data_IF_290622958079
#
_entry.id   IF_290622958079
#
_cell.length_a   1.000
_cell.length_b   1.000
_cell.length_c   1.000
_cell.angle_alpha   90.00
_cell.angle_beta   90.00
_cell.angle_gamma   90.00
#
_symmetry.space_group_name_H-M   'P 1'
#
loop_
_entity.id
_entity.type
_entity.pdbx_description
1 polymer ?
#
# COMPACT_ATOMS: atom_id res chain seq x y z
N UNK A 1 -42.65 -8.44 -10.49
CA UNK A 1 -41.79 -7.80 -9.73
C UNK A 1 -40.85 -7.13 -10.93
N UNK A 2 -40.64 -6.05 -11.14
CA UNK A 2 -39.78 -5.57 -11.85
C UNK A 2 -38.36 -4.91 -11.55
N UNK A 3 -37.39 -5.96 -11.95
CA UNK A 3 -36.45 -5.05 -11.77
C UNK A 3 -35.55 -4.07 -12.45
N UNK A 4 -35.65 -2.83 -12.31
CA UNK A 4 -35.06 -1.95 -12.75
C UNK A 4 -33.62 -1.61 -13.36
N UNK A 5 -32.62 -2.17 -14.27
CA UNK A 5 -31.70 -1.93 -14.57
C UNK A 5 -31.02 -0.49 -15.03
N UNK A 6 -30.44 -0.18 -14.01
CA UNK A 6 -29.86 1.40 -14.77
C UNK A 6 -28.58 1.00 -15.63
N UNK A 7 -28.76 1.20 -16.77
CA UNK A 7 -28.32 1.06 -17.90
C UNK A 7 -27.44 2.75 -17.93
N UNK A 8 -26.37 3.16 -17.71
CA UNK A 8 -25.61 4.24 -17.89
C UNK A 8 -24.78 3.95 -19.19
N UNK A 9 -25.87 4.75 -20.86
CA UNK A 9 -25.43 4.87 -21.87
C UNK A 9 -24.04 5.63 -21.88
N UNK A 10 -22.85 5.31 -22.44
CA UNK A 10 -21.65 6.34 -22.70
C UNK A 10 -21.82 6.08 -24.21
N UNK A 11 -22.40 7.58 -24.38
CA UNK A 11 -22.26 7.72 -26.11
C UNK A 11 -21.27 8.59 -26.85
N UNK A 12 -20.34 7.83 -27.61
CA UNK A 12 -18.93 8.44 -28.51
C UNK A 12 -20.19 9.11 -29.31
N UNK A 13 -19.66 10.41 -29.71
CA UNK A 13 -19.99 11.66 -30.75
C UNK A 13 -18.88 11.52 -31.31
N UNK A 14 -18.40 11.35 -32.45
CA UNK A 14 -17.48 11.56 -33.16
C UNK A 14 -18.19 12.76 -34.20
N UNK A 15 -17.41 13.66 -34.05
CA UNK A 15 -17.55 15.15 -34.97
C UNK A 15 -16.22 15.30 -35.83
N UNK A 16 -16.82 15.05 -36.93
CA UNK A 16 -15.71 15.08 -38.01
C UNK A 16 -15.53 16.84 -38.33
N UNK A 17 -14.43 17.20 -37.99
CA UNK A 17 -14.31 18.88 -38.77
C UNK A 17 -13.52 18.94 -39.70
N UNK A 18 -14.13 19.82 -40.69
CA UNK A 18 -13.93 20.22 -42.01
C UNK A 18 -13.17 21.34 -41.66
N UNK A 19 -11.65 21.47 -42.38
CA UNK A 19 -11.28 22.96 -41.86
C UNK A 19 -11.72 23.78 -42.76
N UNK A 20 -11.87 25.42 -42.34
CA UNK A 20 -11.96 26.80 -43.67
C UNK A 20 -10.60 27.09 -43.61
N UNK A 21 -10.37 27.63 -45.05
CA UNK A 21 -9.79 28.38 -45.80
C UNK A 21 -9.37 29.81 -44.79
N UNK A 22 -8.29 30.19 -45.20
CA UNK A 22 -7.66 31.78 -44.58
C UNK A 22 -8.39 32.92 -44.65
N UNK A 23 -8.47 33.61 -43.85
CA UNK A 23 -8.29 35.33 -44.02
C UNK A 23 -7.44 35.75 -42.55
N UNK A 24 -6.54 36.47 -43.28
CA UNK A 24 -6.08 37.39 -42.02
C UNK A 24 -6.92 38.27 -41.63
N UNK A 25 -6.87 38.64 -39.98
CA UNK A 25 -6.48 39.86 -39.44
C UNK A 25 -6.49 39.88 -37.82
N UNK A 26 -5.76 40.93 -37.19
CA UNK A 26 -4.58 41.02 -36.22
C UNK A 26 -5.87 41.50 -34.90
N UNK A 27 -5.05 41.25 -33.88
CA UNK A 27 -5.25 41.82 -32.62
C UNK A 27 -6.64 41.58 -31.53
N UNK A 28 -5.46 40.99 -30.19
CA UNK A 28 -6.35 40.30 -28.79
C UNK A 28 -6.30 39.05 -28.68
N UNK A 29 -5.34 38.88 -28.21
CA UNK A 29 -5.02 37.36 -27.13
C UNK A 29 -6.09 37.28 -26.42
N UNK A 30 -7.35 37.03 -26.53
CA UNK A 30 -8.57 36.34 -25.91
C UNK A 30 -7.99 34.65 -25.33
N UNK A 31 -7.34 34.61 -24.07
CA UNK A 31 -6.89 33.59 -23.24
C UNK A 31 -8.42 32.58 -23.43
N UNK A 32 -8.71 31.95 -24.44
CA UNK A 32 -9.36 31.08 -24.65
C UNK A 32 -10.25 29.58 -23.22
N UNK A 33 -10.66 30.08 -22.29
CA UNK A 33 -10.97 29.40 -21.42
C UNK A 33 -11.21 28.12 -22.15
N UNK A 34 -10.82 27.34 -22.06
CA UNK A 34 -11.91 25.90 -22.56
C UNK A 34 -13.00 25.62 -21.75
N UNK A 35 -14.24 25.46 -22.42
CA UNK A 35 -15.56 25.21 -20.97
C UNK A 35 -14.30 23.47 -20.87
N UNK A 36 -14.84 23.47 -18.62
CA UNK A 36 -14.33 22.23 -18.73
C UNK A 36 -15.92 21.12 -18.64
N UNK A 37 -16.05 21.01 -19.91
CA UNK A 37 -17.02 19.92 -20.47
C UNK A 37 -16.38 18.68 -19.55
N UNK A 38 -16.70 18.18 -17.84
CA UNK A 38 -16.42 17.33 -17.77
C UNK A 38 -16.68 15.91 -18.32
N UNK A 39 -16.07 15.64 -19.14
CA UNK A 39 -15.75 14.08 -20.20
C UNK A 39 -16.08 12.89 -18.48
N UNK A 40 -17.06 12.48 -18.11
CA UNK A 40 -16.75 11.61 -17.28
C UNK A 40 -15.73 10.73 -17.41
N UNK A 41 -14.20 10.39 -16.65
CA UNK A 41 -13.32 9.48 -17.01
C UNK A 41 -14.04 8.45 -16.58
N UNK A 42 -14.31 7.09 -17.29
CA UNK A 42 -14.96 6.11 -17.11
C UNK A 42 -13.82 4.93 -17.43
N UNK A 43 -12.53 4.45 -16.73
CA UNK A 43 -11.55 3.93 -16.96
C UNK A 43 -10.78 3.82 -15.58
N UNK A 44 -10.03 3.27 -14.87
CA UNK A 44 -9.03 2.56 -14.06
C UNK A 44 -8.02 1.65 -14.46
N UNK A 45 -6.91 1.63 -13.74
CA UNK A 45 -5.73 0.87 -13.80
C UNK A 45 -6.27 -0.25 -12.60
N UNK A 46 -5.76 -1.36 -12.76
CA UNK A 46 -6.21 -2.65 -11.71
C UNK A 46 -4.55 -3.28 -12.15
N UNK A 47 -3.98 -3.24 -11.06
CA UNK A 47 -2.65 -4.18 -10.75
C UNK A 47 -2.66 -5.11 -9.71
N UNK A 48 -2.00 -6.42 -10.16
CA UNK A 48 -2.35 -7.48 -9.39
C UNK A 48 -1.16 -7.58 -8.38
N UNK A 49 -1.52 -7.99 -7.07
CA UNK A 49 -0.45 -7.79 -5.69
C UNK A 49 -0.07 -8.80 -5.56
N UNK A 50 0.90 -9.11 -4.96
CA UNK A 50 1.46 -10.76 -4.67
C UNK A 50 2.40 -10.04 -2.84
N UNK A 51 2.45 -11.21 -2.52
CA UNK A 51 2.94 -11.24 -1.19
C UNK A 51 2.13 -11.59 0.21
N UNK A 52 2.23 -11.12 1.04
CA UNK A 52 1.17 -11.37 2.67
C UNK A 52 1.97 -10.77 3.64
N UNK A 53 1.45 -10.72 4.80
CA UNK A 53 1.88 -9.81 5.86
C UNK A 53 2.66 -10.65 6.66
N UNK A 54 1.97 -11.90 6.60
CA UNK A 54 2.58 -13.21 7.26
C UNK A 54 2.99 -14.61 6.19
N UNK A 55 4.28 -15.25 6.26
CA UNK A 55 5.48 -14.70 6.48
C UNK A 55 6.02 -14.07 6.04
N UNK A 56 5.63 -13.55 4.93
CA UNK A 56 6.51 -12.68 4.07
C UNK A 56 6.66 -11.17 4.59
N UNK A 57 6.03 -10.57 5.15
CA UNK A 57 6.36 -9.21 6.02
C UNK A 57 6.16 -7.93 4.94
N UNK A 58 5.47 -8.17 3.49
CA UNK A 58 5.55 -7.65 2.74
C UNK A 58 4.17 -7.56 1.60
N UNK A 59 3.75 -6.37 0.85
CA UNK A 59 2.91 -6.56 -0.09
C UNK A 59 3.82 -6.69 -1.23
N UNK A 60 3.85 -6.67 -2.69
CA UNK A 60 4.17 -5.83 -4.01
C UNK A 60 3.50 -5.79 -5.31
N UNK A 61 3.61 -5.05 -6.34
CA UNK A 61 3.26 -4.76 -7.16
C UNK A 61 4.06 -4.81 -8.49
N UNK A 62 3.65 -5.18 -9.89
CA UNK A 62 4.43 -5.34 -10.58
C UNK A 62 4.42 -4.15 -11.70
N UNK A 63 5.11 -2.70 -11.94
CA UNK A 63 4.99 -2.10 -12.71
C UNK A 63 5.86 -2.28 -13.66
N UNK A 64 6.30 -1.27 -15.08
CA UNK A 64 6.79 -1.47 -16.54
C UNK A 64 6.92 -0.24 -16.68
N UNK A 65 8.31 0.17 -16.54
CA UNK A 65 9.25 1.06 -16.56
C UNK A 65 9.87 0.99 -17.53
N UNK A 66 10.15 1.94 -19.01
CA UNK A 66 10.85 2.29 -19.89
C UNK A 66 11.06 2.01 -21.43
N UNK A 67 11.13 2.27 -22.46
CA UNK A 67 11.27 1.75 -23.81
C UNK A 67 12.81 1.31 -24.24
N UNK A 68 12.58 -0.31 -24.16
CA UNK A 68 11.28 -1.34 -24.15
C UNK A 68 10.73 -1.30 -22.53
N UNK A 69 9.78 -1.59 -22.30
CA UNK A 69 9.34 -1.78 -21.07
C UNK A 69 9.65 -2.78 -20.12
N UNK A 70 10.58 -2.37 -19.06
CA UNK A 70 10.90 -4.00 -18.32
C UNK A 70 10.34 -3.59 -16.62
N UNK A 71 9.77 -5.10 -16.46
CA UNK A 71 9.01 -5.39 -14.94
C UNK A 71 9.55 -4.70 -13.73
N UNK A 72 9.56 -4.34 -13.15
CA UNK A 72 10.23 -3.60 -11.52
C UNK A 72 8.81 -4.37 -10.44
N UNK A 73 9.02 -4.94 -9.24
CA UNK A 73 8.54 -5.32 -8.38
C UNK A 73 8.48 -3.97 -6.95
N UNK A 74 7.66 -3.48 -6.82
CA UNK A 74 7.74 -2.50 -5.90
C UNK A 74 6.53 -2.47 -5.05
N UNK A 75 6.99 -1.64 -3.43
CA UNK A 75 6.34 -1.68 -2.50
C UNK A 75 4.65 -0.69 -2.93
N UNK A 76 3.44 -0.99 -2.67
CA UNK A 76 2.50 -0.31 -2.64
C UNK A 76 2.50 0.72 -1.38
N UNK A 77 3.33 2.01 -1.22
CA UNK A 77 2.97 3.06 -0.22
C UNK A 77 2.30 3.79 -0.14
N UNK A 78 1.31 3.98 0.70
CA UNK A 78 0.43 5.09 0.84
C UNK A 78 0.77 6.22 1.91
N UNK A 79 2.00 5.72 2.46
CA UNK A 79 2.70 6.45 3.79
C UNK A 79 3.50 7.95 3.08
N UNK A 80 3.84 7.39 1.33
CA UNK A 80 4.80 8.27 0.85
C UNK A 80 4.34 9.00 -0.53
N UNK A 81 4.76 9.50 -0.89
CA UNK A 81 4.08 10.52 -2.54
C UNK A 81 5.02 9.56 -3.64
N UNK A 82 6.12 9.88 -3.39
CA UNK A 82 7.14 9.31 -4.44
C UNK A 82 7.59 8.26 -5.44
N UNK A 83 6.99 7.47 -6.52
CA UNK A 83 7.77 6.18 -6.75
C UNK A 83 8.83 6.35 -7.42
N UNK A 84 9.79 5.60 -6.68
CA UNK A 84 11.26 5.36 -7.15
C UNK A 84 12.12 3.88 -7.52
N UNK A 85 12.93 4.03 -7.95
CA UNK A 85 13.45 2.70 -8.36
C UNK A 85 14.84 2.65 -7.59
N UNK A 86 15.57 1.24 -7.52
CA UNK A 86 17.28 1.49 -7.67
C UNK A 86 17.79 1.69 -8.72
N UNK A 87 18.49 2.66 -8.68
CA UNK A 87 19.09 3.05 -10.35
C UNK A 87 20.80 2.74 -10.69
N UNK A 88 21.00 2.64 -11.54
CA UNK A 88 22.53 2.24 -12.20
C UNK A 88 22.85 3.51 -12.31
N UNK A 89 23.04 4.75 -11.42
CA UNK A 89 23.88 5.79 -11.67
C UNK A 89 25.03 6.16 -10.97
N UNK A 90 26.48 5.41 -10.31
CA UNK A 90 26.49 4.27 -10.29
C UNK A 90 25.88 4.28 -8.52
N UNK A 91 25.24 2.74 -8.26
CA UNK A 91 24.42 2.97 -6.98
C UNK A 91 25.50 2.56 -5.56
N UNK A 92 25.50 3.78 -4.89
CA UNK A 92 25.92 3.69 -3.50
C UNK A 92 24.78 3.14 -2.45
N UNK A 93 25.27 1.60 -1.71
CA UNK A 93 24.00 0.95 -0.44
C UNK A 93 23.15 0.20 -1.26
N UNK A 94 22.84 0.64 -2.46
CA UNK A 94 21.88 0.11 -2.91
C UNK A 94 21.66 -1.86 -3.12
N UNK A 95 20.79 -2.21 -2.63
CA UNK A 95 20.42 -3.40 -1.77
C UNK A 95 20.37 -4.39 -2.94
N UNK A 96 20.10 -5.89 -2.81
CA UNK A 96 19.98 -6.45 -3.48
C UNK A 96 18.26 -6.55 -3.84
N UNK A 97 18.26 -6.20 -5.36
CA UNK A 97 16.81 -6.06 -6.02
C UNK A 97 16.42 -7.78 -7.03
N UNK A 98 15.24 -7.95 -7.03
CA UNK A 98 14.75 -8.88 -7.88
C UNK A 98 15.71 -8.22 -9.33
N UNK A 99 15.11 -7.71 -9.77
CA UNK A 99 15.31 -7.00 -11.23
C UNK A 99 16.78 -6.51 -11.32
N UNK A 100 17.35 -6.17 -12.28
CA UNK A 100 18.83 -5.24 -12.72
C UNK A 100 18.25 -4.16 -12.51
N UNK A 101 18.65 -3.40 -11.78
CA UNK A 101 18.92 -1.48 -11.51
C UNK A 101 18.18 -0.70 -12.84
N UNK A 102 17.30 0.06 -12.45
CA UNK A 102 16.76 0.92 -13.49
C UNK A 102 17.78 1.60 -13.79
N UNK A 103 17.86 1.79 -15.52
CA UNK A 103 18.32 2.50 -16.65
C UNK A 103 17.68 4.00 -16.89
N UNK A 104 18.11 5.21 -16.49
CA UNK A 104 16.86 5.95 -17.26
C UNK A 104 17.47 6.52 -18.00
N UNK A 105 16.53 6.80 -19.24
CA UNK A 105 16.69 7.60 -20.18
C UNK A 105 17.99 8.93 -20.38
N UNK A 106 18.32 9.64 -19.47
CA UNK A 106 18.94 10.64 -18.77
C UNK A 106 17.62 11.73 -19.33
N UNK A 107 16.65 11.56 -19.22
CA UNK A 107 15.57 12.67 -18.99
C UNK A 107 15.46 13.25 -17.56
N UNK A 108 15.98 13.78 -17.81
CA UNK A 108 15.97 14.66 -16.36
C UNK A 108 14.97 15.79 -15.66
N UNK A 109 14.50 15.23 -14.96
CA UNK A 109 13.56 16.61 -14.45
C UNK A 109 14.35 17.91 -14.22
N UNK A 110 14.24 19.16 -14.54
CA UNK A 110 14.85 20.17 -14.56
C UNK A 110 14.45 20.30 -12.92
N UNK A 111 15.21 21.51 -11.88
CA UNK A 111 14.83 22.04 -10.62
C UNK A 111 13.51 22.74 -10.73
N UNK A 112 13.56 23.22 -11.83
CA UNK A 112 12.86 24.76 -12.10
C UNK A 112 11.23 23.61 -12.01
N UNK A 113 10.86 22.91 -12.18
CA UNK A 113 10.31 21.85 -12.65
C UNK A 113 8.74 22.18 -11.68
N UNK A 114 7.51 22.21 -11.88
CA UNK A 114 6.45 22.39 -10.60
C UNK A 114 6.61 21.02 -9.90
N UNK A 115 6.94 19.74 -10.34
CA UNK A 115 6.97 18.45 -9.66
C UNK A 115 8.05 18.48 -8.49
N UNK A 116 9.06 18.99 -9.14
CA UNK A 116 10.70 19.38 -8.23
C UNK A 116 10.08 20.05 -6.96
N UNK A 117 9.86 21.39 -7.19
CA UNK A 117 9.09 22.13 -6.26
C UNK A 117 8.02 21.70 -5.34
N UNK A 118 7.58 20.71 -5.61
CA UNK A 118 6.42 20.09 -4.93
C UNK A 118 7.16 19.19 -3.83
N UNK A 119 8.10 18.19 -4.14
CA UNK A 119 8.62 17.79 -3.13
C UNK A 119 9.66 18.19 -2.29
N UNK A 120 10.06 19.40 -2.33
CA UNK A 120 11.01 20.02 -1.60
C UNK A 120 9.61 21.22 -0.57
N UNK A 121 9.71 21.15 0.68
CA UNK A 121 8.67 21.83 1.96
C UNK A 121 9.90 23.19 2.02
N UNK A 122 9.17 24.45 1.43
CA UNK A 122 9.89 25.71 1.92
C UNK A 122 10.76 26.19 0.80
N UNK A 123 11.91 27.11 1.13
CA UNK A 123 13.02 27.48 0.10
C UNK A 123 13.55 26.31 -0.53
N UNK A 124 13.28 25.81 -1.54
CA UNK A 124 13.80 25.05 -2.94
C UNK A 124 15.16 25.58 -3.50
N UNK A 125 16.09 25.49 -3.33
CA UNK A 125 17.78 25.88 -3.55
C UNK A 125 17.87 24.95 -5.01
N UNK A 126 17.94 25.61 -6.32
CA UNK A 126 18.48 24.83 -7.10
C UNK A 126 20.06 24.60 -7.28
N UNK A 127 21.20 24.16 -6.71
CA UNK A 127 22.49 23.89 -6.68
C UNK A 127 22.28 23.64 -8.11
N UNK A 128 21.80 22.69 -9.08
CA UNK A 128 22.35 22.24 -10.42
C UNK A 128 20.78 22.33 -11.18
N UNK A 129 20.92 23.58 -11.73
CA UNK A 129 19.17 23.88 -12.57
C UNK A 129 19.20 22.82 -13.10
N UNK A 130 19.84 21.81 -13.81
CA UNK A 130 19.35 20.83 -14.60
C UNK A 130 18.52 19.55 -14.05
N UNK A 131 18.62 19.08 -12.74
CA UNK A 131 17.82 18.22 -12.16
C UNK A 131 17.40 18.50 -10.75
N UNK A 132 16.63 17.84 -10.81
CA UNK A 132 15.19 17.73 -9.35
C UNK A 132 16.10 16.74 -8.64
N UNK A 133 16.71 16.95 -7.76
CA UNK A 133 17.15 16.15 -6.42
C UNK A 133 16.43 15.80 -5.54
N UNK A 134 15.95 14.82 -4.67
CA UNK A 134 15.01 14.26 -3.96
C UNK A 134 15.89 13.85 -3.04
N UNK A 135 15.19 13.61 -1.59
CA UNK A 135 15.41 12.69 -0.35
C UNK A 135 14.12 12.39 -0.03
N UNK A 136 14.02 11.38 0.34
CA UNK A 136 12.60 10.21 0.98
C UNK A 136 13.11 9.64 2.58
N UNK A 137 12.90 10.13 3.29
CA UNK A 137 12.88 9.55 4.81
C UNK A 137 11.51 8.98 5.39
N UNK A 138 12.47 7.34 5.85
CA UNK A 138 11.09 6.63 6.25
C UNK A 138 11.06 6.40 8.12
N UNK A 139 10.02 6.21 8.44
CA UNK A 139 9.52 5.84 9.44
C UNK A 139 10.24 5.10 10.59
N UNK A 140 10.54 4.14 9.59
CA UNK A 140 12.13 3.10 9.85
C UNK A 140 13.15 3.50 9.76
N UNK A 141 13.82 4.30 9.82
CA UNK A 141 14.95 5.29 9.27
C UNK A 141 15.82 4.87 8.32
N UNK A 142 15.15 4.30 7.46
CA UNK A 142 15.66 3.94 5.68
C UNK A 142 15.65 4.82 5.10
N UNK A 143 15.95 5.47 4.16
CA UNK A 143 15.82 6.33 3.10
C UNK A 143 16.40 5.86 1.37
N UNK A 144 16.07 6.88 0.86
CA UNK A 144 16.35 7.21 -0.65
C UNK A 144 16.62 8.30 -1.32
N UNK A 145 17.95 8.24 -1.52
CA UNK A 145 18.75 9.86 -2.51
C UNK A 145 18.56 9.77 -3.59
N UNK A 146 18.04 10.89 -4.54
CA UNK A 146 18.45 10.32 -5.90
C UNK A 146 17.96 11.46 -6.50
N UNK A 147 17.71 11.25 -8.01
CA UNK A 147 17.40 12.33 -8.77
C UNK A 147 16.05 12.38 -9.87
N UNK A 148 15.19 12.90 -10.00
CA UNK A 148 13.92 12.62 -10.59
C UNK A 148 14.44 12.58 -12.15
N UNK A 149 13.73 11.74 -12.99
CA UNK A 149 13.76 11.37 -14.29
C UNK A 149 12.27 11.21 -14.70
N UNK A 150 12.26 12.17 -16.06
CA UNK A 150 10.81 11.30 -16.72
C UNK A 150 10.99 9.74 -17.43
N UNK A 151 10.19 9.08 -17.47
CA UNK A 151 10.05 7.75 -18.07
C UNK A 151 8.57 7.37 -18.21
N UNK A 152 8.26 6.49 -19.65
CA UNK A 152 6.93 5.91 -19.53
C UNK A 152 6.95 5.08 -19.00
N UNK A 153 5.52 4.55 -18.45
CA UNK A 153 5.30 3.37 -17.89
C UNK A 153 3.94 2.91 -18.39
N UNK A 154 4.05 1.58 -18.67
CA UNK A 154 3.12 0.69 -19.29
C UNK A 154 1.99 0.52 -18.93
N UNK A 155 0.46 0.52 -18.77
CA UNK A 155 -0.55 0.54 -18.12
C UNK A 155 -1.37 -0.28 -19.10
N UNK A 156 -2.34 -1.00 -18.65
CA UNK A 156 -3.53 -1.26 -18.99
C UNK A 156 -5.19 -0.96 -18.27
N UNK A 157 -5.80 -0.08 -19.32
CA UNK A 157 -6.88 0.57 -18.53
C UNK A 157 -8.06 -0.33 -18.25
N UNK A 158 -9.03 -0.66 -17.57
CA UNK A 158 -10.08 -1.31 -17.26
C UNK A 158 -10.89 -1.45 -18.70
N UNK A 159 -11.10 -0.85 -19.09
CA UNK A 159 -11.03 -0.79 -21.06
C UNK A 159 -10.66 -1.36 -21.83
N UNK A 160 -9.59 -1.94 -21.69
CA UNK A 160 -8.87 -2.62 -22.26
C UNK A 160 -7.64 -1.94 -23.20
N UNK A 161 -7.84 -0.95 -23.28
CA UNK A 161 -6.95 0.09 -23.84
C UNK A 161 -5.61 -0.24 -23.27
N UNK A 162 -4.27 0.11 -23.64
CA UNK A 162 -3.17 0.13 -23.31
C UNK A 162 -2.48 1.88 -23.54
N UNK A 163 -1.98 1.94 -22.54
CA UNK A 163 -1.27 3.42 -22.32
C UNK A 163 -0.27 3.10 -22.28
N UNK A 164 0.51 4.57 -22.35
CA UNK A 164 2.63 4.83 -21.86
C UNK A 164 2.31 6.32 -21.72
N UNK A 165 1.83 6.63 -20.70
CA UNK A 165 2.27 8.07 -19.80
C UNK A 165 3.45 8.06 -19.61
N UNK A 166 4.43 9.31 -19.93
CA UNK A 166 4.75 9.82 -19.12
C UNK A 166 4.82 10.05 -17.50
N UNK A 167 5.49 9.57 -16.76
CA UNK A 167 5.97 9.67 -15.48
C UNK A 167 7.34 10.36 -15.43
N UNK A 168 7.13 11.40 -14.32
CA UNK A 168 8.76 11.88 -13.31
C UNK A 168 8.42 10.95 -12.28
N UNK A 169 9.51 10.05 -12.17
CA UNK A 169 9.96 8.98 -10.93
C UNK A 169 11.52 9.04 -10.16
N UNK A 170 11.46 8.60 -9.43
CA UNK A 170 12.76 8.55 -8.64
C UNK A 170 14.27 7.73 -9.25
N UNK A 171 15.16 8.37 -9.87
CA UNK A 171 16.31 7.43 -9.93
C UNK A 171 16.69 7.21 -8.62
N UNK A 172 17.03 6.26 -8.16
CA UNK A 172 17.47 6.20 -6.28
C UNK A 172 18.63 5.73 -6.36
N UNK A 173 19.87 6.46 -6.06
CA UNK A 173 21.54 6.11 -6.28
C UNK A 173 22.11 6.01 -5.14
N UNK A 174 21.42 6.55 -4.35
CA UNK A 174 22.03 6.44 -2.48
C UNK A 174 20.68 6.06 -1.69
N UNK A 175 20.91 4.52 -1.23
CA UNK A 175 20.32 3.72 -0.69
C UNK A 175 20.61 3.55 1.03
N UNK A 176 19.80 4.31 2.26
CA UNK A 176 19.80 3.53 3.72
C UNK A 176 18.66 2.89 4.05
N UNK A 177 19.05 1.12 4.08
CA UNK A 177 18.12 0.43 4.34
C UNK A 177 17.64 0.29 5.73
N UNK A 178 16.31 0.49 5.94
CA UNK A 178 15.85 0.16 6.97
C UNK A 178 16.01 -0.90 8.11
N UNK A 179 15.61 -1.12 9.10
CA UNK A 179 15.28 -2.32 9.80
C UNK A 179 14.09 -3.47 8.89
N UNK A 180 13.48 -3.02 8.26
CA UNK A 180 12.33 -3.26 8.00
C UNK A 180 12.40 -3.53 5.97
N UNK A 181 13.46 -3.17 5.81
CA UNK A 181 14.25 -3.12 4.49
C UNK A 181 13.30 -4.75 3.94
N UNK A 182 12.83 -4.40 2.20
CA UNK A 182 12.49 -5.15 1.75
C UNK A 182 12.95 -5.60 0.24
N UNK A 183 13.36 -7.10 -0.16
CA UNK A 183 14.09 -6.78 -1.73
C UNK A 183 13.34 -6.84 -2.61
N UNK A 184 13.21 -5.80 -2.92
CA UNK A 184 12.34 -5.36 -3.82
C UNK A 184 13.10 -4.12 -4.62
N UNK A 185 12.31 -3.88 -5.98
CA UNK A 185 13.00 -2.77 -6.50
C UNK A 185 12.73 -0.96 -6.40
N UNK A 186 11.76 -1.09 -5.81
CA UNK A 186 11.49 0.36 -5.25
C UNK A 186 10.34 0.39 -4.97
N UNK A 187 9.84 1.75 -4.23
CA UNK A 187 8.95 1.80 -3.66
C UNK A 187 7.96 2.43 -4.87
N UNK A 188 6.27 2.07 -4.70
CA UNK A 188 5.30 2.93 -5.64
C UNK A 188 4.73 3.67 -4.48
N UNK A 189 5.00 5.30 -4.33
CA UNK A 189 4.61 5.98 -4.11
C UNK A 189 2.99 6.35 -3.89
N UNK A 190 1.96 6.46 -3.22
CA UNK A 190 0.49 6.00 -3.82
C UNK A 190 -0.10 7.54 -2.63
N UNK A 191 0.74 7.97 -1.67
CA UNK A 191 0.68 9.23 -0.79
C UNK A 191 -0.28 10.09 -1.91
N UNK A 192 -0.59 12.02 -1.34
CA UNK A 192 -1.57 12.58 -1.50
C UNK A 192 -0.62 13.56 -2.63
N UNK A 193 0.44 13.51 -2.67
CA UNK A 193 1.34 14.71 -3.15
C UNK A 193 1.60 14.83 -4.95
N UNK A 194 1.81 15.73 -5.17
CA UNK A 194 2.27 15.93 -6.84
C UNK A 194 3.19 14.93 -7.45
N UNK A 195 3.61 14.57 -7.13
CA UNK A 195 4.75 13.40 -7.38
C UNK A 195 4.10 12.40 -7.38
N UNK A 196 3.34 11.67 -6.95
CA UNK A 196 2.52 10.51 -6.69
C UNK A 196 1.77 10.33 -7.82
N UNK A 197 2.07 8.95 -8.53
CA UNK A 197 1.81 8.41 -9.78
C UNK A 197 -0.01 8.74 -10.16
N UNK A 198 -0.82 8.45 -8.95
CA UNK A 198 -2.14 8.35 -9.17
C UNK A 198 -1.95 10.13 -9.34
N UNK A 199 -1.70 11.18 -8.89
CA UNK A 199 -2.04 12.62 -9.30
C UNK A 199 -1.27 13.28 -10.78
N UNK A 200 -0.12 12.22 -11.39
CA UNK A 200 0.74 12.52 -12.60
C UNK A 200 -0.55 11.95 -13.22
N UNK A 201 -1.23 11.03 -13.01
CA UNK A 201 -1.89 10.06 -14.63
C UNK A 201 -3.32 11.09 -14.39
N UNK A 202 -3.89 11.36 -13.01
CA UNK A 202 -4.89 12.33 -12.93
C UNK A 202 -4.79 13.61 -13.85
N UNK A 203 -3.31 13.97 -13.52
CA UNK A 203 -3.10 15.45 -14.13
C UNK A 203 -3.38 15.33 -15.93
N UNK A 204 -2.84 13.93 -16.50
CA UNK A 204 -3.14 13.75 -17.72
C UNK A 204 -4.17 13.70 -18.07
N UNK A 205 -5.08 13.85 -17.34
CA UNK A 205 -6.64 13.35 -17.74
C UNK A 205 -7.09 11.94 -18.05
N UNK A 206 -6.05 10.74 -17.23
CA UNK A 206 -6.46 9.71 -17.87
C UNK A 206 -7.13 8.85 -17.08
N UNK A 207 -6.99 8.89 -15.39
CA UNK A 207 -7.89 8.57 -14.46
C UNK A 207 -8.60 9.66 -13.84
N UNK A 208 -9.55 9.14 -12.81
CA UNK A 208 -9.55 10.31 -11.53
C UNK A 208 -8.54 9.98 -10.51
N UNK A 209 -8.91 10.94 -9.61
CA UNK A 209 -7.64 11.37 -8.61
C UNK A 209 -8.55 10.36 -7.50
N UNK A 210 -8.10 9.11 -7.72
CA UNK A 210 -8.44 7.86 -6.59
C UNK A 210 -7.92 7.22 -6.52
N UNK A 211 -7.24 6.18 -5.50
CA UNK A 211 -6.38 5.26 -5.15
C UNK A 211 -7.26 4.15 -4.46
N UNK A 212 -6.94 2.90 -4.69
CA UNK A 212 -7.68 2.07 -3.29
C UNK A 212 -6.73 0.81 -4.06
N UNK A 213 -6.73 -0.32 -2.57
CA UNK A 213 -6.36 -1.53 -3.07
C UNK A 213 -7.27 -2.42 -1.97
N UNK A 214 -6.95 -3.72 -1.98
CA UNK A 214 -7.36 -5.04 -1.14
C UNK A 214 -6.58 -5.65 -1.15
N UNK A 215 -6.25 -5.78 0.05
CA UNK A 215 -4.99 -7.09 0.23
C UNK A 215 -5.79 -8.25 1.02
N UNK A 216 -5.40 -9.34 0.38
CA UNK A 216 -6.14 -10.73 0.91
C UNK A 216 -5.08 -11.49 2.06
N UNK A 217 -5.85 -11.95 3.10
CA UNK A 217 -5.27 -12.40 4.12
C UNK A 217 -4.67 -13.68 3.86
N UNK A 218 -5.22 -14.39 2.68
CA UNK A 218 -4.59 -15.01 1.89
C UNK A 218 -3.34 -15.69 1.03
N UNK A 219 -2.72 -13.89 1.48
CA UNK A 219 -1.82 -13.26 -0.08
C UNK A 219 -2.17 -13.04 -1.15
N UNK A 220 -1.58 -11.78 -1.58
CA UNK A 220 -2.12 -11.04 -2.83
C UNK A 220 -3.10 -10.01 -2.46
N UNK A 221 -3.82 -9.92 -3.78
CA UNK A 221 -5.14 -8.95 -3.79
C UNK A 221 -4.67 -7.82 -5.26
N UNK A 222 -5.72 -6.89 -4.98
CA UNK A 222 -4.96 -5.95 -6.04
C UNK A 222 -4.94 -4.53 -5.52
N UNK A 223 -4.78 -4.01 -6.58
CA UNK A 223 -4.41 -2.38 -6.90
C UNK A 223 -5.05 -1.65 -7.68
N UNK A 224 -5.77 -0.45 -7.13
CA UNK A 224 -6.58 0.18 -8.77
C UNK A 224 -6.05 1.87 -8.11
N UNK A 225 -5.93 2.27 -9.75
CA UNK A 225 -5.96 3.90 -9.92
C UNK A 225 -7.36 3.97 -10.77
N UNK A 226 -8.44 5.17 -10.18
CA UNK A 226 -9.50 5.35 -10.39
C UNK A 226 -10.89 5.08 -9.85
N UNK A 227 -12.29 5.45 -9.97
CA UNK A 227 -13.28 4.79 -9.63
C UNK A 227 -14.53 4.25 -10.05
N UNK A 228 -13.89 3.61 -11.41
CA UNK A 228 -14.82 2.28 -12.11
C UNK A 228 -15.03 0.86 -11.69
N UNK A 229 -13.83 0.72 -10.54
CA UNK A 229 -13.66 -0.82 -9.92
C UNK A 229 -14.74 -1.21 -8.77
N UNK A 230 -16.06 -0.47 -8.42
CA UNK A 230 -16.52 -0.21 -7.24
C UNK A 230 -17.54 0.64 -7.31
N UNK A 231 -18.79 -0.01 -6.62
CA UNK A 231 -19.97 0.58 -6.18
C UNK A 231 -19.46 1.59 -5.11
N UNK A 232 -20.10 2.66 -5.47
CA UNK A 232 -19.89 3.55 -3.86
C UNK A 232 -20.92 3.88 -3.31
N UNK A 233 -22.01 3.50 -3.63
CA UNK A 233 -23.20 3.71 -3.08
C UNK A 233 -23.10 2.50 -1.75
N UNK A 234 -22.30 1.70 -1.79
CA UNK A 234 -22.05 0.62 -0.99
C UNK A 234 -20.50 0.57 0.28
N UNK A 235 -19.97 2.08 0.34
CA UNK A 235 -18.70 2.81 0.75
C UNK A 235 -19.20 3.30 1.97
N UNK A 236 -18.14 2.47 3.11
CA UNK A 236 -18.69 3.22 3.83
C UNK A 236 -17.54 4.47 4.12
N UNK A 237 -17.49 5.71 4.35
CA UNK A 237 -16.57 6.76 4.01
C UNK A 237 -16.52 7.39 5.46
N UNK A 238 -15.45 8.12 5.49
CA UNK A 238 -15.00 9.04 6.52
C UNK A 238 -14.12 10.34 6.05
N UNK A 239 -14.53 11.69 6.23
CA UNK A 239 -13.32 12.41 5.20
C UNK A 239 -11.94 12.30 6.02
N UNK A 240 -11.25 13.02 4.99
CA UNK A 240 -9.50 13.25 5.24
C UNK A 240 -9.66 14.23 6.32
N UNK A 241 -8.98 14.27 7.21
CA UNK A 241 -8.46 15.46 8.27
C UNK A 241 -7.66 16.39 7.38
N UNK A 242 -8.41 17.62 7.49
CA UNK A 242 -7.58 19.05 7.30
C UNK A 242 -6.30 19.59 7.58
N UNK A 243 -6.64 19.05 9.10
CA UNK A 243 -4.90 19.55 9.76
C UNK A 243 -3.92 18.07 9.20
N UNK A 244 -4.19 17.31 8.86
CA UNK A 244 -3.08 16.24 8.53
C UNK A 244 -3.21 15.94 6.85
N UNK A 245 -2.55 16.95 6.18
CA UNK A 245 -2.73 17.07 4.95
C UNK A 245 -1.62 15.78 4.21
N UNK A 246 -0.52 15.76 4.68
CA UNK A 246 0.80 14.91 4.05
C UNK A 246 -0.02 13.24 3.82
N UNK A 247 -0.48 12.98 5.29
CA UNK A 247 -0.82 11.24 4.80
C UNK A 247 -2.34 11.20 4.65
N UNK A 248 -3.20 9.94 4.58
CA UNK A 248 -4.75 9.57 4.43
C UNK A 248 -4.86 9.51 5.77
N UNK A 249 -4.73 10.53 6.53
CA UNK A 249 -5.32 10.29 7.85
C UNK A 249 -7.30 11.05 8.29
N UNK A 250 -7.91 10.14 8.77
CA UNK A 250 -9.15 10.32 9.10
C UNK A 250 -9.50 11.71 10.53
N UNK A 251 -8.20 11.77 10.89
CA UNK A 251 -7.88 12.11 11.85
C UNK A 251 -8.00 11.50 13.23
N UNK A 252 -8.61 11.81 14.64
CA UNK A 252 -8.31 11.32 15.72
C UNK A 252 -9.17 10.19 15.90
N UNK A 253 -8.91 8.96 16.32
CA UNK A 253 -10.05 8.15 16.51
C UNK A 253 -9.94 7.86 18.07
N UNK A 254 -11.03 6.70 18.51
CA UNK A 254 -11.12 6.05 19.72
C UNK A 254 -11.07 4.60 18.94
N UNK A 255 -10.91 3.28 20.52
CA UNK A 255 -10.12 1.80 20.41
C UNK A 255 -11.71 1.50 20.69
N UNK A 256 -12.33 0.85 20.28
CA UNK A 256 -13.50 -0.23 20.47
C UNK A 256 -13.12 -1.82 20.58
N UNK A 257 -13.27 -2.09 21.43
CA UNK A 257 -13.02 -3.56 22.03
C UNK A 257 -14.03 -4.33 22.05
N UNK A 258 -14.11 -5.44 21.49
CA UNK A 258 -15.46 -5.89 21.63
C UNK A 258 -16.47 -5.33 21.56
N UNK A 259 -17.24 -4.61 20.84
CA UNK A 259 -17.85 -3.62 20.37
C UNK A 259 -18.05 -2.61 21.73
N UNK A 260 -17.20 -2.05 22.38
CA UNK A 260 -17.17 -1.72 23.74
C UNK A 260 -15.95 -0.43 23.73
N UNK A 261 -16.65 1.18 23.64
CA UNK A 261 -15.29 1.95 23.75
C UNK A 261 -14.82 1.69 24.86
N UNK A 262 -13.21 1.76 24.82
CA UNK A 262 -12.23 1.82 25.60
C UNK A 262 -11.97 2.46 26.60
N UNK A 263 -11.89 4.11 26.16
CA UNK A 263 -11.33 4.98 26.79
C UNK A 263 -9.89 5.33 25.92
N UNK A 264 -9.45 4.45 25.08
CA UNK A 264 -8.27 5.21 24.31
C UNK A 264 -8.96 5.39 23.39
N UNK A 265 -8.50 7.10 23.39
CA UNK A 265 -9.08 7.83 22.46
C UNK A 265 -8.20 9.06 21.88
N UNK A 266 -8.47 9.75 21.02
CA UNK A 266 -7.50 11.23 20.56
C UNK A 266 -6.07 10.53 19.93
N UNK A 267 -6.42 9.33 19.68
CA UNK A 267 -5.48 8.28 18.12
C UNK A 267 -5.28 9.21 16.96
N UNK A 268 -4.65 10.12 16.83
CA UNK A 268 -4.05 10.33 15.43
C UNK A 268 -3.87 9.29 14.64
N UNK A 269 -4.85 9.05 13.61
CA UNK A 269 -4.79 7.82 12.68
C UNK A 269 -4.11 8.39 10.94
N UNK A 270 -3.69 6.96 10.81
CA UNK A 270 -3.06 6.89 9.59
C UNK A 270 -3.05 5.98 8.86
N UNK A 271 -3.52 5.72 7.71
CA UNK A 271 -3.71 4.57 6.69
C UNK A 271 -2.42 4.37 5.61
N UNK A 272 -1.67 3.41 6.44
CA UNK A 272 -0.38 3.30 5.61
C UNK A 272 -0.26 2.13 5.05
N UNK A 273 -0.16 1.62 3.70
CA UNK A 273 0.25 0.28 3.25
C UNK A 273 1.22 -0.13 2.97
N UNK A 274 2.46 0.95 3.01
CA UNK A 274 4.13 0.61 3.61
C UNK A 274 4.21 0.13 4.47
N UNK A 275 3.22 -0.01 5.79
CA UNK A 275 3.44 -1.05 7.26
C UNK A 275 2.45 -1.96 6.63
N UNK A 276 3.40 -3.10 7.61
CA UNK A 276 2.80 -4.37 7.62
C UNK A 276 1.38 -4.87 8.28
N UNK A 277 2.39 -4.15 9.91
CA UNK A 277 1.61 -4.56 10.92
C UNK A 277 1.17 -2.97 11.34
N UNK A 278 -0.12 -3.17 12.29
CA UNK A 278 -0.79 -1.46 12.85
C UNK A 278 0.17 -1.07 13.65
N UNK A 279 0.23 -0.02 14.05
CA UNK A 279 1.09 0.40 15.01
C UNK A 279 0.33 1.62 15.96
N UNK A 280 0.25 1.54 17.39
CA UNK A 280 -0.13 2.35 18.01
C UNK A 280 0.73 3.08 18.96
N UNK A 281 0.20 4.13 19.43
CA UNK A 281 1.51 4.66 20.66
C UNK A 281 1.53 4.08 21.87
N UNK A 282 2.69 4.09 22.59
CA UNK A 282 2.50 3.43 23.67
C UNK A 282 1.62 3.21 24.45
N UNK A 283 0.80 4.74 24.91
CA UNK A 283 -0.26 4.52 25.58
C UNK A 283 -1.61 3.63 25.28
N UNK A 284 -2.05 3.89 23.83
CA UNK A 284 -2.83 3.00 22.90
C UNK A 284 -2.70 1.36 23.28
N UNK A 285 -1.24 0.98 22.51
CA UNK A 285 -1.15 -0.34 22.77
C UNK A 285 -0.91 -1.11 23.98
N UNK A 286 -0.23 -0.64 25.25
CA UNK A 286 -0.41 -1.13 26.17
C UNK A 286 -1.84 -1.26 26.85
N UNK A 287 -2.94 0.01 26.60
CA UNK A 287 -3.87 -0.04 26.93
C UNK A 287 -4.81 -1.33 26.19
N UNK A 288 -4.57 -1.16 25.30
CA UNK A 288 -5.30 -2.56 24.23
C UNK A 288 -4.67 -3.97 25.19
N UNK A 289 -3.19 -4.15 24.67
CA UNK A 289 -2.51 -5.51 25.27
C UNK A 289 -2.75 -5.56 26.76
N UNK A 290 -3.07 -4.73 27.44
CA UNK A 290 -3.93 -5.16 29.14
C UNK A 290 -5.61 -5.40 28.96
N UNK A 291 -6.84 -4.93 27.39
CA UNK A 291 -7.47 -4.99 27.77
C UNK A 291 -7.34 -6.36 27.20
N UNK A 292 -6.77 -7.23 26.24
CA UNK A 292 -6.46 -8.53 25.68
C UNK A 292 -5.89 -9.23 26.59
N UNK A 293 -5.32 -9.07 27.60
CA UNK A 293 -4.81 -10.12 28.26
C UNK A 293 -5.74 -10.24 29.89
N UNK A 294 -6.32 -9.35 29.93
CA UNK A 294 -7.38 -8.92 30.81
C UNK A 294 -8.81 -10.42 30.57
N UNK A 295 -8.86 -10.23 29.65
CA UNK A 295 -9.44 -11.40 28.48
C UNK A 295 -9.41 -12.59 28.81
N UNK A 296 -7.96 -13.09 28.60
CA UNK A 296 -7.59 -13.55 28.34
C UNK A 296 -7.37 -14.67 29.43
N UNK A 297 -7.23 -14.19 30.95
CA UNK A 297 -7.20 -14.41 32.09
C UNK A 297 -8.18 -15.51 32.50
N UNK A 298 -7.75 -16.59 33.34
CA UNK A 298 -8.39 -17.86 33.62
C UNK A 298 -8.89 -18.45 32.21
N UNK A 299 -8.25 -18.47 30.82
CA UNK A 299 -8.33 -18.93 30.11
C UNK A 299 -7.28 -20.42 29.51
N UNK A 300 -7.79 -20.90 29.02
CA UNK A 300 -6.43 -22.42 28.98
C UNK A 300 -5.42 -22.18 27.80
N UNK A 301 -5.27 -20.73 28.17
CA UNK A 301 -4.12 -20.30 26.52
C UNK A 301 -2.97 -19.19 27.78
N UNK A 302 -1.91 -19.32 27.55
CA UNK A 302 -0.91 -18.26 28.37
C UNK A 302 -0.03 -17.79 27.22
N UNK A 303 0.95 -17.21 27.56
CA UNK A 303 1.92 -16.73 26.96
C UNK A 303 2.97 -17.22 26.21
N UNK A 304 3.38 -17.16 25.13
CA UNK A 304 4.68 -17.90 24.53
C UNK A 304 5.92 -17.27 24.45
N UNK A 305 6.46 -17.35 25.42
CA UNK A 305 7.81 -16.29 25.84
C UNK A 305 9.07 -16.84 24.78
N UNK A 306 8.73 -17.95 24.31
CA UNK A 306 9.66 -18.45 23.42
C UNK A 306 8.99 -18.68 22.25
N UNK A 307 7.69 -18.14 21.61
CA UNK A 307 7.74 -18.09 20.57
C UNK A 307 8.09 -15.62 19.99
N UNK A 308 9.29 -15.78 19.23
CA UNK A 308 9.55 -14.92 18.68
C UNK A 308 9.60 -14.33 17.38
N UNK A 309 8.19 -14.86 16.95
CA UNK A 309 7.49 -13.83 15.53
C UNK A 309 6.62 -12.49 15.83
N UNK A 310 6.14 -12.75 17.16
CA UNK A 310 6.26 -11.03 17.00
C UNK A 310 6.62 -10.83 18.81
N UNK A 311 6.24 -9.71 19.61
CA UNK A 311 6.30 -9.19 21.02
C UNK A 311 5.45 -9.98 21.74
N UNK A 312 4.15 -10.10 21.37
CA UNK A 312 3.51 -10.74 22.19
C UNK A 312 2.64 -12.05 21.11
N UNK A 313 2.66 -13.13 21.66
CA UNK A 313 2.43 -14.71 21.25
C UNK A 313 1.91 -15.46 22.49
N UNK A 314 0.81 -15.70 22.05
CA UNK A 314 -0.01 -16.65 23.28
C UNK A 314 -0.29 -18.10 22.43
N UNK A 315 0.36 -19.35 23.43
CA UNK A 315 0.10 -20.61 23.06
C UNK A 315 -0.98 -21.38 23.94
N UNK A 316 -1.94 -22.46 23.37
CA UNK A 316 -2.67 -23.12 23.75
C UNK A 316 -2.26 -24.25 24.44
N UNK A 317 -2.93 -25.37 25.04
CA UNK A 317 -2.38 -26.81 25.48
C UNK A 317 -2.33 -27.63 24.21
N UNK A 318 -2.44 -27.32 22.88
CA UNK A 318 -2.21 -27.70 21.58
C UNK A 318 -1.82 -26.18 20.99
N UNK A 319 -1.33 -26.72 19.38
CA UNK A 319 -0.75 -25.86 18.56
C UNK A 319 -2.04 -25.46 17.54
N UNK A 320 -2.36 -23.91 17.39
CA UNK A 320 -3.29 -23.65 17.04
C UNK A 320 -2.98 -23.47 15.41
N UNK A 321 -4.04 -23.98 14.40
CA UNK A 321 -3.93 -23.74 13.05
C UNK A 321 -4.48 -22.90 12.05
N UNK A 322 -5.23 -22.11 13.22
CA UNK A 322 -5.84 -20.82 12.41
C UNK A 322 -6.51 -20.06 13.70
N UNK A 323 -6.88 -18.52 13.50
CA UNK A 323 -7.54 -18.22 13.63
C UNK A 323 -8.72 -18.00 14.77
N UNK A 324 -9.44 -19.09 13.73
CA UNK A 324 -10.50 -20.21 14.12
C UNK A 324 -10.47 -20.82 15.55
N UNK A 325 -9.22 -21.17 16.06
CA UNK A 325 -9.23 -21.70 16.69
C UNK A 325 -9.12 -20.89 18.22
N UNK A 326 -8.69 -20.04 17.69
CA UNK A 326 -8.89 -18.44 19.01
C UNK A 326 -10.48 -18.07 19.17
N UNK A 327 -10.84 -18.03 18.07
CA UNK A 327 -12.20 -16.99 18.03
C UNK A 327 -12.74 -16.85 19.62
N UNK A 328 -12.94 -18.07 19.89
CA UNK A 328 -13.49 -17.84 21.32
C UNK A 328 -12.79 -16.97 22.16
N UNK A 329 -11.73 -16.93 22.46
CA UNK A 329 -10.83 -16.12 23.48
C UNK A 329 -10.83 -14.80 23.03
N UNK A 330 -10.44 -14.27 22.32
CA UNK A 330 -10.00 -12.60 21.43
C UNK A 330 -11.75 -12.30 21.06
N UNK A 331 -11.62 -10.78 21.44
CA UNK A 331 -12.78 -10.13 20.68
C UNK A 331 -11.83 -9.48 19.49
N UNK A 332 -13.39 -8.48 18.59
CA UNK A 332 -12.70 -7.73 17.24
C UNK A 332 -12.56 -6.50 17.92
N UNK A 333 -11.55 -5.67 17.16
CA UNK A 333 -11.12 -4.41 17.44
C UNK A 333 -12.09 -3.45 16.22
N UNK A 334 -12.13 -2.22 16.66
CA UNK A 334 -12.51 -1.31 15.68
C UNK A 334 -11.79 -0.03 15.89
N UNK A 335 -11.70 1.02 14.83
CA UNK A 335 -11.84 2.40 15.02
C UNK A 335 -12.66 2.94 14.94
N UNK A 336 -13.53 4.12 16.06
CA UNK A 336 -14.21 5.09 15.66
C UNK A 336 -13.83 6.38 15.36
N UNK A 337 -14.45 7.12 14.65
CA UNK A 337 -14.08 8.04 13.73
C UNK A 337 -15.07 9.18 14.57
N UNK A 338 -15.17 10.73 14.40
CA UNK A 338 -15.76 10.99 14.40
C UNK A 338 -16.58 12.02 13.04
N UNK A 339 -17.67 11.94 12.09
CA UNK A 339 -18.05 12.53 11.60
C UNK A 339 -18.83 13.86 12.06
N UNK A 340 -18.58 14.59 12.57
CA UNK A 340 -18.72 15.81 12.79
C UNK A 340 -19.84 15.72 13.84
N UNK A 341 -21.09 16.04 14.92
CA UNK A 341 -22.05 15.97 15.80
C UNK A 341 -22.17 15.29 16.27
N UNK A 342 -22.75 13.91 15.27
CA UNK A 342 -23.79 13.26 15.47
C UNK A 342 -23.54 12.07 14.78
N UNK A 343 -22.64 11.70 13.68
CA UNK A 343 -22.02 10.29 13.40
C UNK A 343 -20.68 9.80 14.07
N UNK A 344 -20.55 8.37 14.47
CA UNK A 344 -19.58 7.99 14.01
C UNK A 344 -19.32 6.92 13.08
N UNK A 345 -18.26 6.80 13.00
CA UNK A 345 -17.87 5.81 11.54
C UNK A 345 -16.75 4.94 11.80
N UNK A 346 -17.00 3.27 12.01
CA UNK A 346 -16.09 2.96 12.61
C UNK A 346 -15.47 1.73 11.68
N UNK A 347 -14.04 1.73 11.68
CA UNK A 347 -13.36 0.87 10.78
C UNK A 347 -13.08 -0.53 11.65
N UNK A 348 -13.76 -1.47 11.06
CA UNK A 348 -13.60 -2.74 12.08
C UNK A 348 -12.69 -3.78 11.24
N UNK A 349 -11.89 -4.11 12.47
CA UNK A 349 -10.58 -5.16 12.51
C UNK A 349 -10.88 -6.50 13.11
N UNK A 350 -11.70 -7.48 12.40
CA UNK A 350 -11.72 -8.65 12.82
C UNK A 350 -10.30 -9.72 13.08
N UNK A 351 -10.65 -10.68 13.72
CA UNK A 351 -9.44 -11.55 14.92
C UNK A 351 -8.43 -11.54 13.35
N UNK A 352 -8.57 -11.68 12.35
CA UNK A 352 -7.81 -11.93 11.18
C UNK A 352 -6.57 -10.68 10.80
N UNK A 353 -7.59 -9.41 11.08
CA UNK A 353 -6.96 -8.22 10.93
C UNK A 353 -6.16 -7.73 12.07
N UNK A 354 -5.87 -8.97 13.06
CA UNK A 354 -5.07 -8.44 14.15
C UNK A 354 -3.91 -9.44 14.96
N UNK A 355 -4.64 -10.38 14.83
CA UNK A 355 -3.66 -11.32 15.38
C UNK A 355 -3.17 -12.21 13.62
N UNK A 356 -2.12 -13.11 14.09
CA UNK A 356 -1.71 -14.25 13.15
C UNK A 356 -1.33 -15.10 13.74
N UNK A 357 -1.25 -16.50 13.28
CA UNK A 357 -0.55 -17.90 13.72
C UNK A 357 0.67 -18.26 13.64
N UNK A 358 1.78 -18.27 14.44
CA UNK A 358 3.18 -18.48 13.65
C UNK A 358 3.14 -19.60 13.37
N UNK A 359 4.34 -19.50 12.29
CA UNK A 359 4.85 -21.12 11.71
C UNK A 359 5.93 -20.95 12.37
N UNK A 360 6.27 -21.85 13.53
CA UNK A 360 7.51 -22.67 13.90
C UNK A 360 7.73 -23.90 12.64
N UNK A 361 9.44 -23.47 12.48
CA UNK A 361 10.24 -24.10 11.59
C UNK A 361 11.00 -25.43 12.99
N UNK A 362 10.28 -26.62 12.82
CA UNK A 362 10.69 -27.47 13.70
C UNK A 362 11.85 -28.14 12.53
N UNK A 363 13.34 -27.18 13.12
CA UNK A 363 14.43 -28.23 12.78
C UNK A 363 14.82 -29.20 13.51
N UNK A 364 14.39 -30.80 13.00
CA UNK A 364 14.76 -31.32 13.89
C UNK A 364 16.73 -31.82 14.17
N UNK A 365 16.68 -31.28 14.83
CA UNK A 365 18.26 -31.19 15.10
C UNK A 365 19.43 -32.70 15.30
N UNK A 366 18.05 -33.48 15.43
CA UNK A 366 18.37 -34.57 15.51
C UNK A 366 19.54 -35.81 14.62
N UNK A 367 19.58 -35.06 13.33
CA UNK A 367 20.38 -35.73 12.23
C UNK A 367 21.97 -35.33 12.29
N UNK A 368 22.27 -34.32 13.43
CA UNK A 368 23.94 -33.83 13.47
C UNK A 368 24.71 -34.17 14.51
N UNK A 369 24.36 -35.15 14.83
CA UNK A 369 24.91 -36.37 16.01
C UNK A 369 25.32 -37.83 15.05
N UNK A 370 26.11 -37.96 14.14
CA UNK A 370 26.74 -38.77 14.13
C UNK A 370 27.19 -39.07 12.70
N UNK A 371 28.35 -39.00 12.35
CA UNK A 371 29.49 -38.92 11.46
C UNK A 371 30.68 -37.70 11.37
N UNK A 372 31.74 -37.93 12.63
CA UNK A 372 32.85 -38.37 12.08
C UNK A 372 33.46 -38.80 10.77
N UNK A 373 33.98 -38.58 9.70
CA UNK A 373 35.01 -39.23 8.49
C UNK A 373 33.88 -39.85 7.84
N UNK A 374 33.97 -38.90 6.52
CA UNK A 374 35.28 -39.32 5.34
C UNK A 374 34.63 -38.33 4.30
N UNK A 375 35.71 -37.57 3.64
CA UNK A 375 35.55 -37.03 2.05
C UNK A 375 34.61 -37.89 1.37
N UNK A 376 33.39 -36.91 1.05
CA UNK A 376 33.33 -37.69 -0.37
C UNK A 376 32.96 -36.15 -1.52
N UNK A 377 33.46 -36.84 -3.00
CA UNK A 377 33.79 -35.96 -4.24
C UNK A 377 32.12 -35.39 -3.92
N UNK A 378 32.13 -34.38 -4.94
CA UNK A 378 31.06 -33.11 -5.22
C UNK A 378 30.95 -33.79 -6.99
N UNK A 379 30.00 -34.55 -6.39
CA UNK A 379 29.25 -34.68 -8.47
C UNK A 379 27.94 -34.03 -8.56
N UNK A 380 27.59 -33.62 -9.62
CA UNK A 380 26.18 -32.70 -9.76
C UNK A 380 25.04 -33.99 -9.65
N UNK A 381 24.23 -33.07 -8.79
CA UNK A 381 23.45 -33.81 -8.39
C UNK A 381 22.28 -33.10 -7.78
N UNK A 382 20.85 -32.79 -8.78
CA UNK A 382 19.70 -32.17 -8.34
C UNK A 382 19.26 -32.98 -7.29
N UNK A 383 19.74 -32.35 -5.54
CA UNK A 383 18.94 -32.99 -4.62
C UNK A 383 17.99 -32.49 -4.41
N UNK A 384 16.49 -32.70 -5.03
CA UNK A 384 15.24 -32.45 -4.61
C UNK A 384 15.11 -33.18 -3.07
N UNK A 385 15.09 -31.79 -2.36
CA UNK A 385 14.69 -32.37 -0.87
C UNK A 385 13.31 -32.12 -0.86
N UNK A 386 12.40 -33.00 -1.12
CA UNK A 386 10.92 -32.98 -0.07
C UNK A 386 11.21 -33.17 0.84
N UNK A 387 11.80 -32.07 1.81
CA UNK A 387 11.15 -31.18 3.10
C UNK A 387 9.76 -32.16 3.22
N UNK A 388 9.26 -32.42 3.68
CA UNK A 388 7.89 -32.95 4.43
C UNK A 388 8.32 -31.66 5.62
N UNK A 389 8.15 -30.30 5.59
CA UNK A 389 8.32 -29.47 6.42
C UNK A 389 6.78 -29.58 7.22
N UNK A 390 6.47 -30.93 8.33
CA UNK A 390 5.52 -30.33 9.74
C UNK A 390 5.81 -28.84 10.12
N UNK A 391 5.06 -27.75 9.38
CA UNK A 391 4.50 -26.84 9.77
C UNK A 391 3.81 -27.22 11.11
N UNK A 392 4.62 -27.18 12.09
CA UNK A 392 4.00 -27.15 13.93
C UNK A 392 3.43 -25.44 13.70
N UNK A 393 2.08 -25.38 12.91
CA UNK A 393 1.34 -23.84 13.80
C UNK A 393 1.47 -24.04 15.02
N UNK A 394 1.75 -22.87 15.93
CA UNK A 394 2.19 -22.76 17.05
C UNK A 394 0.96 -21.94 17.58
N UNK A 395 1.61 -20.69 18.40
CA UNK A 395 1.18 -19.64 18.54
C UNK A 395 0.27 -18.55 18.48
N UNK A 396 -0.74 -18.05 18.57
CA UNK A 396 -1.69 -16.90 18.25
C UNK A 396 -0.35 -15.20 18.74
N UNK A 397 0.11 -14.48 17.61
CA UNK A 397 0.47 -13.32 17.97
C UNK A 397 0.06 -12.01 17.40
N UNK A 398 -0.09 -11.04 18.64
CA UNK A 398 -0.63 -9.93 18.29
C UNK A 398 0.21 -9.19 17.11
N UNK A 399 -0.50 -9.01 16.34
CA UNK A 399 -0.02 -8.21 14.71
C UNK A 399 0.07 -6.59 15.41
N UNK A 400 -0.18 -5.91 16.49
CA UNK A 400 -0.34 -4.55 17.26
C UNK A 400 0.82 -4.61 17.22
N UNK A 401 1.42 -3.63 17.22
CA UNK A 401 3.06 -3.30 17.90
C UNK A 401 2.94 -1.78 18.64
N UNK A 402 4.32 -1.67 18.98
CA UNK A 402 4.25 -0.22 19.89
C UNK A 402 5.30 0.45 19.08
N UNK A 403 4.49 1.56 18.14
CA UNK A 403 4.74 2.42 17.02
C UNK A 403 5.96 3.40 18.05
N UNK A 404 6.21 4.04 19.70
CA UNK A 404 7.16 4.53 20.26
C UNK A 404 8.57 3.75 19.70
N UNK A 405 8.56 2.55 20.23
CA UNK A 405 9.46 1.81 19.64
C UNK A 405 10.72 1.82 18.17
N UNK A 406 9.37 2.31 17.01
CA UNK A 406 9.89 2.05 15.86
C UNK A 406 9.60 4.04 15.62
N UNK A 407 9.55 4.85 16.39
CA UNK A 407 10.16 6.23 16.26
C UNK A 407 8.76 6.86 15.34
N UNK A 408 7.16 5.81 15.80
CA UNK A 408 6.26 6.88 15.14
C UNK A 408 5.72 7.84 16.37
N UNK A 409 5.80 7.67 17.39
CA UNK A 409 6.12 9.04 18.51
C UNK A 409 3.89 9.00 18.98
N UNK A 410 3.50 9.89 18.55
CA UNK A 410 2.19 10.06 18.52
C UNK A 410 1.07 9.58 17.13
N UNK A 411 1.81 9.05 16.36
CA UNK A 411 0.99 8.84 15.14
C UNK A 411 0.66 7.05 15.44
N UNK A 412 -0.71 6.49 14.86
CA UNK A 412 -1.24 5.29 14.88
C UNK A 412 -1.39 4.90 13.61
N UNK A 413 -0.87 4.18 13.21
CA UNK A 413 -0.89 3.42 11.48
C UNK A 413 -1.92 2.13 11.74
N UNK A 414 -2.67 2.60 10.94
CA UNK A 414 -3.01 1.01 10.24
C UNK A 414 -2.72 0.71 9.20
N UNK A 415 -1.79 -0.71 9.39
CA UNK A 415 -1.49 -1.07 8.49
C UNK A 415 -1.69 -2.56 7.84
N UNK A 416 -1.40 -3.09 6.80
CA UNK A 416 -1.64 -4.17 5.92
C UNK A 416 -2.42 -5.25 7.03
N UNK A 417 -2.44 -5.66 7.78
CA UNK A 417 -3.16 -6.80 8.55
C UNK A 417 -4.39 -6.09 8.68
N UNK A 418 -4.58 -5.08 9.36
CA UNK A 418 -6.04 -4.63 9.91
C UNK A 418 -6.55 -4.14 8.41
N UNK A 419 -6.10 -3.83 7.41
CA UNK A 419 -6.98 -3.90 5.98
C UNK A 419 -7.08 -4.92 5.29
N UNK A 420 -6.69 -5.94 5.24
CA UNK A 420 -6.99 -7.30 5.14
C UNK A 420 -8.39 -7.87 4.90
N UNK A 421 -8.48 -8.34 3.51
CA UNK A 421 -10.05 -8.48 2.88
C UNK A 421 -11.62 -7.33 3.46
N UNK A 422 -10.90 -5.94 2.77
CA UNK A 422 -11.48 -5.09 2.92
C UNK A 422 -10.53 -3.98 1.68
N UNK A 423 -11.64 -3.74 0.71
CA UNK A 423 -11.08 -2.85 -0.09
C UNK A 423 -11.08 -1.47 0.47
N UNK A 424 -10.09 -1.24 0.58
CA UNK A 424 -9.85 0.42 0.95
C UNK A 424 -9.34 1.62 0.07
N UNK A 425 -10.22 2.90 0.10
CA UNK A 425 -10.21 3.66 -1.05
C UNK A 425 -9.79 5.22 -0.26
N UNK A 426 -8.70 5.96 -0.94
CA UNK A 426 -8.29 7.21 -1.03
C UNK A 426 -8.78 8.05 -2.32
N UNK A 427 -10.28 8.53 -2.06
CA UNK A 427 -10.98 9.56 -3.05
C UNK A 427 -9.89 10.75 -2.58
N UNK A 428 -8.83 11.21 -3.58
CA UNK A 428 -8.67 12.63 -3.40
C UNK A 428 -9.27 13.62 -3.65
N UNK A 429 -10.40 13.54 -4.78
CA UNK A 429 -11.19 14.43 -4.89
C UNK A 429 -12.47 14.83 -4.27
N UNK A 430 -12.49 13.94 -3.87
CA UNK A 430 -14.01 14.17 -2.47
C UNK A 430 -13.70 14.18 -0.98
N UNK A 431 -11.88 13.82 -1.15
CA UNK A 431 -11.31 14.02 0.18
C UNK A 431 -12.26 13.00 1.04
N UNK A 432 -12.03 11.73 1.13
CA UNK A 432 -12.73 10.91 2.16
C UNK A 432 -11.81 9.29 1.53
N UNK A 433 -11.83 8.44 3.61
CA UNK A 433 -11.14 7.59 3.12
C UNK A 433 -12.54 6.53 3.01
N UNK A 434 -12.58 5.79 2.39
CA UNK A 434 -13.53 4.28 2.24
C UNK A 434 -12.86 3.31 2.38
N UNK A 435 -14.28 2.28 2.85
CA UNK A 435 -13.93 0.65 2.93
C UNK A 435 -14.79 0.13 2.67
N UNK A 436 -14.86 -1.05 2.31
CA UNK A 436 -15.91 -1.99 2.27
C UNK A 436 -15.28 -3.27 2.24
N UNK A 437 -15.98 -4.46 3.04
CA UNK A 437 -16.07 -5.79 3.12
C UNK A 437 -15.84 -6.12 1.59
N UNK A 438 -14.52 -6.93 1.14
CA UNK A 438 -14.55 -7.64 -0.15
C UNK A 438 -13.36 -8.38 -0.18
N UNK A 439 -13.88 -9.20 -1.25
CA UNK A 439 -12.87 -11.05 -1.38
C UNK A 439 -12.07 -10.34 -2.32
N UNK A 440 -10.38 -10.00 -1.62
CA UNK A 440 -9.42 -9.84 -2.18
C UNK A 440 -9.01 -10.10 -3.86
N UNK A 441 -8.87 -12.02 -3.08
CA UNK A 441 -8.55 -12.91 -4.02
C UNK A 441 -9.13 -12.40 -5.49
N UNK A 442 -9.86 -11.92 -6.03
CA UNK A 442 -10.53 -11.79 -7.15
C UNK A 442 -10.50 -10.11 -7.63
N UNK A 443 -9.88 -9.82 -8.34
CA UNK A 443 -9.60 -8.70 -8.98
C UNK A 443 -10.84 -8.18 -9.46
N UNK A 444 -11.36 -7.29 -9.89
CA UNK A 444 -12.73 -6.48 -10.50
C UNK A 444 -12.43 -7.11 -12.14
N UNK A 445 -13.11 -7.57 -12.75
CA UNK A 445 -12.90 -7.74 -14.00
C UNK A 445 -13.32 -6.32 -14.85
N UNK A 446 -12.66 -6.23 -15.84
CA UNK A 446 -13.48 -5.29 -16.48
C UNK A 446 -14.73 -5.55 -17.25
N UNK A 447 -15.53 -4.75 -16.39
CA UNK A 447 -17.32 -4.57 -17.51
C UNK A 447 -16.79 -4.62 -18.90
N UNK A 448 -16.02 -5.62 -19.69
CA UNK A 448 -16.42 -5.45 -21.05
C UNK A 448 -17.66 -6.19 -21.47
N UNK A 449 -18.49 -5.22 -21.55
CA UNK A 449 -19.86 -5.23 -22.37
C UNK A 449 -19.24 -5.85 -23.47
N UNK A 450 -19.14 -7.12 -23.74
CA UNK A 450 -19.05 -8.07 -25.19
C UNK A 450 -20.30 -7.65 -25.62
N UNK A 451 -20.14 -6.93 -27.03
CA UNK A 451 -21.68 -6.78 -27.72
C UNK A 451 -21.30 -8.06 -28.50
#
# INVERSE_FOLDING_TARGET
MKTGIIVVLCFLSLALIVPPSSASDDRRQKWWKWPSTGKSICSSVVLPLYGNVYPQGYYYAQINIGHPPRPYFVDPDTGSDLTWLQCDAPCVHCTQAPHPYYRPNNDLVPCKDPLCASLHSGDHRCDDPNQCDYEVEYADGGSSLGVLVNDVSLLNLTTGVRITPRLAIGCGYDQIPGPSYQPLDGVLGLGKGKTGIVSQLHSQGLIRNVVGHCFSSRGGGFLFFGDDVYDSSRVISTPMSRDYRKHYSPGYGEVIYGGKATGLKNLLVIFDSGSSYTYLSSQAYEGLLYLITKELSGKPIREAVDDETLPFCWKGRKPFRSIRDVKKYFKPVALSFSNGWRSKTQFEIPLEGYLLISVSLLFHSNYLKSTKQNQVFLTHGIWIFFFLLSQSRGSVCLGVLNGTEVGLQNFNIIGDISMQDKMVIYDNEKQTIGWIPANCDNPPRSNTIIF
#
